data_IF_242510894253
#
_entry.id   IF_242510894253
#
_cell.length_a   1.000
_cell.length_b   1.000
_cell.length_c   1.000
_cell.angle_alpha   90.00
_cell.angle_beta   90.00
_cell.angle_gamma   90.00
#
_symmetry.space_group_name_H-M   'P 1'
#
loop_
_entity.id
_entity.type
_entity.pdbx_description
1 polymer ?
#
# COMPACT_ATOMS: atom_id res chain seq x y z
N UNK A 1 19.78 21.35 -12.86
CA UNK A 1 19.18 19.97 -11.80
C UNK A 1 18.45 20.14 -10.38
N UNK A 2 18.24 21.54 -10.20
CA UNK A 2 16.64 21.71 -9.25
C UNK A 2 15.38 20.76 -9.97
N UNK A 3 15.25 20.31 -10.99
CA UNK A 3 13.61 20.10 -11.31
C UNK A 3 13.81 18.85 -11.29
N UNK A 4 14.99 18.42 -11.11
CA UNK A 4 14.96 16.37 -11.30
C UNK A 4 14.87 16.45 -9.33
N UNK A 5 15.89 17.54 -8.61
CA UNK A 5 15.71 17.01 -7.24
C UNK A 5 14.00 17.40 -6.65
N UNK A 6 13.52 18.41 -7.24
CA UNK A 6 11.93 19.05 -7.10
C UNK A 6 11.06 17.16 -7.09
N UNK A 7 11.50 16.79 -8.69
CA UNK A 7 10.31 15.91 -8.86
C UNK A 7 10.99 14.43 -8.14
N UNK A 8 11.82 14.02 -7.70
CA UNK A 8 12.05 13.01 -7.09
C UNK A 8 11.20 13.66 -5.12
N UNK A 9 11.75 14.53 -4.52
CA UNK A 9 11.41 14.98 -3.75
C UNK A 9 9.98 15.11 -3.62
N UNK A 10 9.12 15.57 -4.44
CA UNK A 10 7.57 15.25 -4.56
C UNK A 10 7.23 13.66 -4.64
N UNK A 11 7.46 12.09 -5.54
CA UNK A 11 7.18 11.23 -5.18
C UNK A 11 7.80 11.05 -3.79
N UNK A 12 8.90 11.30 -3.06
CA UNK A 12 9.20 10.84 -1.53
C UNK A 12 8.04 11.63 -0.96
N UNK A 13 7.69 12.67 -1.11
CA UNK A 13 6.54 13.36 -0.01
C UNK A 13 5.22 12.50 0.01
N UNK A 14 4.52 12.39 -1.72
CA UNK A 14 3.88 11.49 -1.68
C UNK A 14 3.35 9.73 -0.87
N UNK A 15 4.86 9.37 -0.91
CA UNK A 15 4.99 8.12 -0.79
C UNK A 15 4.72 7.83 0.99
N UNK A 16 5.64 9.40 1.78
CA UNK A 16 5.04 9.33 2.69
C UNK A 16 3.61 9.97 3.45
N UNK A 17 3.17 10.31 2.39
CA UNK A 17 1.52 10.35 2.21
C UNK A 17 0.65 9.10 2.61
N UNK A 18 1.05 8.70 1.86
CA UNK A 18 0.54 6.77 1.85
C UNK A 18 1.16 6.24 3.62
N UNK A 19 2.32 6.11 4.21
CA UNK A 19 2.95 6.23 5.53
C UNK A 19 2.20 6.51 6.44
N UNK A 20 1.48 7.68 6.29
CA UNK A 20 1.10 8.45 7.37
C UNK A 20 -0.55 7.81 7.42
N UNK A 21 -1.25 7.56 5.85
CA UNK A 21 -2.70 6.75 6.12
C UNK A 21 -2.64 5.90 6.32
N UNK A 22 -1.38 4.53 6.10
CA UNK A 22 -1.09 3.26 6.68
C UNK A 22 -1.14 3.81 8.35
N UNK A 23 -0.39 4.20 8.51
CA UNK A 23 0.04 4.33 10.13
C UNK A 23 -0.63 4.70 11.08
N UNK A 24 -2.11 5.39 10.51
CA UNK A 24 -3.34 5.67 11.15
C UNK A 24 -4.57 4.86 11.22
N UNK A 25 -3.45 3.46 10.04
CA UNK A 25 -5.12 1.93 10.41
C UNK A 25 -4.06 1.00 11.21
N UNK A 26 -4.58 0.98 12.27
CA UNK A 26 -3.72 -0.37 13.50
C UNK A 26 -3.86 -1.64 12.23
N UNK A 27 -4.69 -1.65 12.07
CA UNK A 27 -4.53 -2.95 11.34
C UNK A 27 -3.34 -3.74 10.23
N UNK A 28 -2.64 -2.37 9.88
CA UNK A 28 -1.47 -2.39 9.03
C UNK A 28 -0.74 -2.42 9.50
N UNK A 29 0.56 -2.85 9.35
CA UNK A 29 1.59 -2.61 9.28
C UNK A 29 3.22 -1.90 8.52
N UNK A 30 3.88 -1.26 8.49
CA UNK A 30 4.95 -1.09 7.96
C UNK A 30 6.12 -1.75 8.01
N UNK A 31 6.76 -2.72 6.74
CA UNK A 31 7.60 -3.34 6.87
C UNK A 31 9.36 -2.84 6.72
N UNK A 32 9.84 -1.84 6.37
CA UNK A 32 10.70 -0.95 6.60
C UNK A 32 11.06 0.35 6.34
N UNK A 33 11.30 1.34 6.68
CA UNK A 33 11.36 2.66 6.82
C UNK A 33 11.04 3.68 5.30
N UNK A 34 10.35 3.78 4.98
CA UNK A 34 10.03 4.55 3.55
C UNK A 34 11.00 5.49 3.61
N UNK A 35 12.06 5.78 2.72
CA UNK A 35 13.30 6.55 2.52
C UNK A 35 13.14 6.72 1.19
N UNK A 36 12.35 6.33 -0.10
CA UNK A 36 12.22 6.69 -1.51
C UNK A 36 10.65 6.63 -1.82
N UNK A 37 10.20 6.58 -2.69
CA UNK A 37 8.84 6.46 -3.41
C UNK A 37 8.63 5.33 -3.26
N UNK A 38 8.68 3.83 -2.40
CA UNK A 38 8.32 3.20 -2.02
C UNK A 38 7.93 2.75 -0.41
N UNK A 39 6.55 2.29 -0.67
CA UNK A 39 6.18 1.66 0.83
C UNK A 39 5.98 0.41 0.72
N UNK A 40 6.52 -0.20 1.52
CA UNK A 40 6.56 -1.78 1.57
C UNK A 40 5.63 -2.09 3.37
N UNK A 41 4.41 -2.46 3.17
CA UNK A 41 3.03 -2.46 3.72
C UNK A 41 2.38 -4.22 4.09
N UNK A 42 1.66 -4.10 4.67
CA UNK A 42 0.87 -5.56 5.09
C UNK A 42 -0.22 -5.13 5.87
N UNK A 43 -1.41 -6.12 5.64
CA UNK A 43 -2.36 -6.48 6.80
C UNK A 43 -1.64 -7.23 8.12
N UNK A 44 -1.83 -6.39 9.09
CA UNK A 44 -1.29 -7.32 10.29
C UNK A 44 -2.16 -8.78 10.48
N UNK A 45 -1.29 -10.03 10.19
CA UNK A 45 -2.20 -11.59 10.18
C UNK A 45 -1.32 -12.40 9.09
N UNK A 46 -1.68 -13.55 8.40
CA UNK A 46 -1.35 -14.41 7.91
C UNK A 46 -0.41 -13.77 6.12
N UNK A 47 -0.17 -14.95 5.48
CA UNK A 47 0.57 -14.29 4.15
C UNK A 47 -0.56 -14.61 3.39
N UNK A 48 -1.16 -15.48 3.35
CA UNK A 48 -2.79 -15.59 2.67
C UNK A 48 -3.80 -15.18 2.66
N UNK A 49 -3.53 -14.03 4.22
CA UNK A 49 -4.70 -13.10 4.38
C UNK A 49 -4.12 -11.27 3.06
N UNK A 50 -2.71 -11.61 3.27
CA UNK A 50 -2.68 -10.07 1.84
C UNK A 50 -2.14 -11.09 0.72
N UNK A 51 -2.13 -12.12 0.07
CA UNK A 51 -2.35 -12.55 -1.13
C UNK A 51 -3.69 -12.51 -1.56
N UNK A 52 -4.39 -12.98 -0.58
CA UNK A 52 -5.98 -12.52 -1.01
C UNK A 52 -6.25 -11.14 -1.29
N UNK A 53 -5.69 -9.99 0.06
CA UNK A 53 -5.81 -8.66 -0.11
C UNK A 53 -5.15 -8.24 -1.79
N UNK A 54 -3.95 -8.78 -2.27
CA UNK A 54 -3.46 -8.55 -3.58
C UNK A 54 -4.13 -8.61 -4.63
N UNK A 55 -5.29 -10.37 -4.47
CA UNK A 55 -5.56 -10.53 -5.85
C UNK A 55 -7.07 -9.52 -5.91
N UNK A 56 -7.32 -9.12 -4.52
CA UNK A 56 -8.55 -8.32 -4.70
C UNK A 56 -8.37 -6.98 -5.55
N UNK A 57 -7.21 -6.56 -4.83
CA UNK A 57 -6.55 -5.46 -5.29
C UNK A 57 -6.52 -5.00 -6.67
N UNK A 58 -5.42 -5.96 -7.34
CA UNK A 58 -5.41 -6.12 -8.72
C UNK A 58 -6.56 -6.58 -9.59
N UNK A 59 -7.67 -7.66 -9.15
CA UNK A 59 -9.37 -8.07 -9.40
C UNK A 59 -9.96 -6.62 -9.88
N UNK A 60 -9.63 -5.89 -8.61
CA UNK A 60 -10.58 -4.66 -8.66
C UNK A 60 -10.56 -3.82 -9.88
N UNK A 61 -8.96 -4.17 -10.45
CA UNK A 61 -8.53 -3.11 -11.71
C UNK A 61 -8.37 -1.33 -11.25
N UNK A 62 -8.78 -1.11 -10.34
CA UNK A 62 -8.56 0.57 -9.92
C UNK A 62 -7.14 0.72 -10.05
N UNK A 63 -6.36 -0.03 -9.29
CA UNK A 63 -5.11 0.38 -9.04
C UNK A 63 -4.03 -0.91 -9.09
N UNK A 64 -3.35 -1.18 -9.41
CA UNK A 64 -2.34 -2.24 -9.70
C UNK A 64 -1.27 -2.30 -8.78
N UNK A 65 -0.26 -3.13 -7.52
CA UNK A 65 0.60 -3.49 -6.40
C UNK A 65 0.61 -4.84 -7.17
N UNK A 66 2.41 -4.82 -6.70
CA UNK A 66 2.94 -6.17 -6.47
C UNK A 66 3.71 -6.31 -4.98
N UNK A 67 3.72 -8.00 -5.25
CA UNK A 67 4.11 -8.03 -3.42
C UNK A 67 5.77 -8.18 -3.86
N UNK A 68 6.04 -8.51 -2.05
CA UNK A 68 7.16 -9.48 -2.34
C UNK A 68 7.43 -10.10 -1.10
N UNK A 69 8.65 -11.29 -0.58
CA UNK A 69 8.52 -11.81 0.71
C UNK A 69 10.03 -12.09 0.54
N UNK A 70 9.95 -11.65 1.79
CA UNK A 70 11.48 -11.54 2.65
C UNK A 70 11.22 -12.51 4.41
N UNK A 71 12.28 -13.48 3.89
CA UNK A 71 12.46 -14.13 4.98
C UNK A 71 10.86 -14.78 5.75
N UNK A 72 10.29 -15.93 4.77
CA UNK A 72 8.91 -15.71 4.51
C UNK A 72 7.24 -15.14 4.91
N UNK A 73 7.84 -13.26 5.17
CA UNK A 73 7.12 -12.47 5.55
C UNK A 73 6.52 -12.55 3.97
N UNK A 74 5.13 -12.19 3.64
CA UNK A 74 4.87 -12.03 2.42
C UNK A 74 4.10 -10.30 2.58
N UNK A 75 4.38 -9.15 1.72
CA UNK A 75 3.87 -8.24 2.16
C UNK A 75 3.65 -7.25 0.42
N UNK A 76 2.81 -6.24 0.50
CA UNK A 76 2.22 -5.36 -0.81
C UNK A 76 3.58 -4.11 -0.93
N UNK A 77 3.62 -4.11 -2.14
CA UNK A 77 4.31 -2.71 -1.81
C UNK A 77 4.10 -1.55 -3.19
N UNK A 78 3.53 -0.53 -2.77
CA UNK A 78 3.24 0.54 -3.16
C UNK A 78 4.20 1.49 -3.92
N UNK A 79 4.69 1.70 -4.82
CA UNK A 79 5.41 2.32 -5.98
C UNK A 79 4.96 3.61 -6.41
N UNK A 80 5.22 4.94 -5.95
CA UNK A 80 4.98 5.86 -6.81
C UNK A 80 6.04 6.09 -8.41
N UNK A 81 5.08 6.02 -9.28
CA UNK A 81 5.82 5.62 -10.40
C UNK A 81 5.26 6.53 -11.67
N UNK A 82 4.49 7.07 -11.58
CA UNK A 82 3.63 8.20 -12.94
C UNK A 82 4.68 9.60 -11.71
N UNK A 83 4.53 10.34 -13.36
CA UNK A 83 5.26 11.77 -13.13
C UNK A 83 3.94 12.84 -12.90
N UNK A 84 2.80 12.00 -13.02
CA UNK A 84 1.77 12.59 -12.95
C UNK A 84 0.76 12.25 -11.95
N UNK A 85 1.17 11.41 -10.67
CA UNK A 85 1.18 11.11 -9.61
C UNK A 85 1.03 12.28 -8.82
N UNK A 86 -0.65 12.45 -7.81
CA UNK A 86 -0.72 13.60 -7.48
C UNK A 86 -1.27 12.97 -5.98
N UNK A 87 -1.48 14.03 -4.79
CA UNK A 87 -1.94 13.64 -3.40
C UNK A 87 -2.94 12.73 -3.54
N UNK A 88 -4.38 13.46 -4.63
CA UNK A 88 -5.72 12.57 -5.04
C UNK A 88 -4.97 11.10 -5.42
N UNK A 89 -4.63 10.98 -6.33
CA UNK A 89 -3.99 9.59 -6.77
C UNK A 89 -3.63 8.62 -5.39
N UNK A 90 -2.71 9.19 -4.29
CA UNK A 90 -2.62 8.67 -3.47
C UNK A 90 -3.88 8.08 -2.16
N UNK A 91 -4.54 9.29 -2.03
CA UNK A 91 -5.88 9.26 -0.97
C UNK A 91 -7.00 8.19 -1.54
N UNK A 92 -7.23 7.90 -3.32
CA UNK A 92 -7.31 6.86 -3.72
C UNK A 92 -7.16 5.69 -3.77
N UNK A 93 -5.73 5.80 -4.07
CA UNK A 93 -4.90 4.72 -3.64
C UNK A 93 -5.59 3.46 -2.31
N UNK A 94 -5.32 4.72 -1.26
CA UNK A 94 -5.53 4.27 0.01
C UNK A 94 -7.02 3.87 0.41
N UNK A 95 -8.30 4.32 0.11
CA UNK A 95 -9.51 4.22 0.41
C UNK A 95 -9.73 2.54 -0.40
N UNK A 96 -9.32 2.64 -1.96
CA UNK A 96 -9.36 1.07 -2.18
C UNK A 96 -8.76 -0.03 -1.47
N UNK A 97 -7.64 0.56 -0.87
CA UNK A 97 -6.89 -0.64 0.07
C UNK A 97 -7.48 -0.79 1.52
N UNK A 98 -7.81 0.36 1.86
CA UNK A 98 -8.48 0.18 2.90
C UNK A 98 -10.24 -0.39 3.20
N UNK A 99 -10.46 0.08 2.04
CA UNK A 99 -12.37 -0.58 1.49
C UNK A 99 -12.18 -2.48 1.43
N UNK A 100 -11.23 -2.78 0.64
CA UNK A 100 -10.78 -4.36 0.06
C UNK A 100 -10.68 -4.88 1.53
N UNK A 101 -9.45 -4.24 2.13
CA UNK A 101 -9.14 -4.91 3.63
C UNK A 101 -10.05 -5.25 4.31
N UNK A 102 -11.45 -3.83 4.32
CA UNK A 102 -12.43 -4.26 5.62
C UNK A 102 -13.22 -5.65 4.87
N UNK A 103 -13.43 -6.09 3.40
CA UNK A 103 -13.98 -7.01 2.79
C UNK A 103 -13.52 -8.12 3.04
N UNK A 104 -11.94 -8.53 2.89
CA UNK A 104 -10.87 -9.95 3.29
C UNK A 104 -11.17 -10.01 4.84
N UNK A 105 -11.12 -8.62 5.50
CA UNK A 105 -11.18 -9.18 7.27
C UNK A 105 -12.70 -9.54 7.61
N UNK A 106 -13.62 -8.72 7.47
CA UNK A 106 -15.08 -9.74 7.08
C UNK A 106 -14.94 -11.18 7.01
N UNK A 107 -14.78 -11.40 5.51
CA UNK A 107 -14.70 -12.84 5.36
C UNK A 107 -14.02 -13.77 6.49
N UNK A 108 -12.96 -13.41 6.18
CA UNK A 108 -11.62 -14.10 7.90
C UNK A 108 -12.37 -14.71 8.62
N UNK A 109 -13.77 -13.95 9.51
CA UNK A 109 -14.35 -14.50 10.69
C UNK A 109 -14.86 -15.75 10.31
N UNK A 110 -14.74 -16.87 11.30
CA UNK A 110 -15.75 -17.94 11.11
C UNK A 110 -16.51 -17.55 12.15
N UNK A 111 -17.70 -17.79 11.77
CA UNK A 111 -18.72 -17.69 12.13
C UNK A 111 -20.13 -16.44 12.21
N UNK A 112 -20.89 -16.55 11.32
CA UNK A 112 -22.43 -16.47 11.30
C UNK A 112 -22.92 -17.72 11.09
#
# INVERSE_FOLDING_TARGET
>A
VENLQKHIRKQIGLAHEFEKLLLSDERFKIIHEVLMGLVCFRLKGSNELNETLLKRINGNGKIHLVPSKIRDMYFLRLAICSKFTESEDIQFSWQEVQSLANDVLAEGRPGN
#
